data_IF_114742704576
#
_entry.id   IF_114742704576
#
_cell.length_a   1.000
_cell.length_b   1.000
_cell.length_c   1.000
_cell.angle_alpha   90.00
_cell.angle_beta   90.00
_cell.angle_gamma   90.00
#
_symmetry.space_group_name_H-M   'P 1'
#
loop_
_entity.id
_entity.type
_entity.pdbx_description
1 polymer ?
#
# COMPACT_ATOMS: atom_id res chain seq x y z
N UNK A 1 -8.72 -1.83 2.05
CA UNK A 1 -7.02 -2.14 2.01
C UNK A 1 -6.41 -0.79 1.71
N UNK A 2 -6.18 0.48 2.69
CA UNK A 2 -5.46 1.45 2.11
C UNK A 2 -4.25 1.04 1.47
N UNK A 3 -3.75 0.93 0.57
CA UNK A 3 -2.11 1.21 0.17
C UNK A 3 -1.12 2.46 0.38
N UNK A 4 -0.86 2.47 1.86
CA UNK A 4 -0.73 4.20 2.11
C UNK A 4 0.71 4.46 1.63
N UNK A 5 0.66 5.22 0.74
CA UNK A 5 2.01 6.55 0.79
C UNK A 5 1.71 7.02 1.78
N UNK A 6 2.77 7.15 2.70
CA UNK A 6 2.94 8.68 3.95
C UNK A 6 1.73 9.80 3.18
N UNK A 7 1.46 10.30 4.50
CA UNK A 7 0.42 11.17 5.00
C UNK A 7 1.04 12.46 4.88
N UNK A 8 0.69 13.03 3.87
CA UNK A 8 1.19 14.45 3.78
C UNK A 8 0.35 15.51 4.75
N UNK A 9 1.22 16.49 5.77
CA UNK A 9 0.04 17.21 6.47
C UNK A 9 0.12 18.39 5.56
N UNK A 10 -0.78 18.45 5.08
CA UNK A 10 -1.97 19.16 3.68
C UNK A 10 -3.09 18.58 3.16
N UNK A 11 -3.99 18.01 3.83
CA UNK A 11 -5.24 18.06 3.30
C UNK A 11 -5.21 17.13 2.47
N UNK A 12 -4.99 16.51 1.74
CA UNK A 12 -5.25 15.59 0.50
C UNK A 12 -4.76 14.38 0.91
N UNK A 13 -6.05 13.17 1.23
CA UNK A 13 -6.34 11.76 1.37
C UNK A 13 -6.20 11.61 -0.47
N UNK A 14 -4.61 11.01 -1.32
CA UNK A 14 -4.57 10.93 -2.25
C UNK A 14 -4.71 9.10 -1.56
N UNK A 15 -6.42 8.65 -1.95
CA UNK A 15 -6.54 7.25 -2.19
C UNK A 15 -6.77 6.79 -3.75
N UNK A 16 -5.14 6.76 -4.21
CA UNK A 16 -5.02 6.04 -5.39
C UNK A 16 -6.13 4.56 -5.29
N UNK A 17 -7.41 5.60 -6.46
CA UNK A 17 -8.24 4.49 -6.76
C UNK A 17 -7.59 3.27 -6.45
N UNK A 18 -8.67 2.12 -6.12
CA UNK A 18 -8.09 0.20 -6.23
C UNK A 18 -7.75 -0.09 -7.61
N UNK A 19 -8.40 0.85 -8.74
CA UNK A 19 -8.04 0.64 -10.20
C UNK A 19 -6.54 1.22 -10.48
N UNK A 20 -5.32 1.23 -9.68
CA UNK A 20 -4.33 0.82 -10.03
C UNK A 20 -3.53 -0.38 -10.01
N UNK A 21 -4.23 -1.34 -8.85
CA UNK A 21 -4.07 -2.56 -8.51
C UNK A 21 -4.72 -3.58 -9.74
N UNK A 22 -5.25 -2.55 -11.11
CA UNK A 22 -5.96 -3.31 -12.17
C UNK A 22 -5.12 -3.29 -13.19
N UNK A 23 -4.26 -3.06 -13.64
CA UNK A 23 -3.37 -3.83 -14.49
C UNK A 23 -3.24 -5.48 -14.37
N UNK A 24 -3.96 -6.52 -13.65
CA UNK A 24 -4.37 -7.59 -13.65
C UNK A 24 -5.15 -8.06 -15.15
N UNK A 25 -4.61 -7.29 -16.15
CA UNK A 25 -5.34 -7.84 -17.22
C UNK A 25 -4.56 -9.41 -17.67
N UNK A 26 -3.18 -9.94 -16.36
CA UNK A 26 -3.18 -11.19 -17.45
C UNK A 26 -2.50 -12.01 -15.91
N UNK A 27 -3.40 -11.85 -14.66
CA UNK A 27 -3.07 -12.31 -13.23
C UNK A 27 -1.62 -12.06 -12.87
N UNK A 28 -1.25 -10.58 -13.29
CA UNK A 28 0.14 -9.95 -12.56
C UNK A 28 -0.33 -8.60 -11.73
N UNK A 29 0.85 -8.56 -10.60
CA UNK A 29 0.70 -6.99 -10.53
C UNK A 29 2.47 -6.73 -10.42
N UNK A 30 2.28 -5.36 -11.05
CA UNK A 30 3.84 -4.68 -11.33
C UNK A 30 4.10 -3.87 -10.17
N UNK A 31 5.29 -3.50 -9.93
CA UNK A 31 5.86 -2.64 -8.79
C UNK A 31 7.33 -2.39 -9.21
N UNK A 32 7.80 -1.00 -8.74
CA UNK A 32 9.25 -0.67 -8.60
C UNK A 32 9.75 -0.89 -7.29
N UNK A 33 8.70 -1.49 -6.22
CA UNK A 33 9.47 -1.73 -4.73
C UNK A 33 10.39 -2.52 -4.57
N UNK A 34 10.97 -3.44 -5.65
CA UNK A 34 11.87 -4.14 -5.41
C UNK A 34 11.58 -5.16 -4.31
N UNK A 35 12.35 -5.45 -3.27
CA UNK A 35 12.08 -6.21 -2.25
C UNK A 35 11.43 -5.48 -0.80
N UNK A 36 11.27 -4.15 -1.30
CA UNK A 36 10.72 -3.38 -0.37
C UNK A 36 9.85 -3.92 0.42
N UNK A 37 9.60 -3.95 1.86
CA UNK A 37 8.47 -4.21 2.80
C UNK A 37 7.73 -3.40 2.93
N UNK A 38 6.75 -3.34 2.66
CA UNK A 38 4.96 -2.91 3.32
C UNK A 38 3.84 -3.40 4.37
N UNK A 39 3.95 -2.61 4.94
CA UNK A 39 2.98 -2.98 6.50
C UNK A 39 1.52 -2.34 6.37
N UNK A 40 1.12 -3.14 4.94
CA UNK A 40 -0.09 -3.27 4.69
C UNK A 40 -1.24 -3.33 5.33
N UNK A 41 -1.78 -1.99 5.64
CA UNK A 41 -3.03 -1.30 6.70
C UNK A 41 -4.39 -1.61 6.42
N UNK A 42 -5.23 -2.25 7.29
CA UNK A 42 -6.50 -2.40 7.13
C UNK A 42 -7.47 -0.61 7.32
N UNK A 43 -8.80 -0.56 6.40
CA UNK A 43 -9.49 0.46 6.58
C UNK A 43 -10.00 0.44 7.96
N UNK A 44 -10.50 -0.35 8.54
CA UNK A 44 -11.26 -0.56 10.27
C UNK A 44 -9.92 -0.25 10.78
N UNK A 45 -8.53 -0.70 10.72
CA UNK A 45 -7.94 -0.03 11.73
C UNK A 45 -7.52 1.12 11.44
N UNK A 46 -7.66 2.78 10.72
CA UNK A 46 -7.53 3.74 9.98
C UNK A 46 -8.33 4.15 10.80
N UNK A 47 -9.65 3.50 10.93
CA UNK A 47 -10.75 4.25 11.27
C UNK A 47 -11.17 4.00 12.86
N UNK A 48 -10.53 2.83 13.26
CA UNK A 48 -10.30 3.48 14.69
C UNK A 48 -9.23 3.53 15.20
N UNK A 49 -8.19 4.12 14.62
CA UNK A 49 -7.05 4.93 14.94
C UNK A 49 -7.84 6.22 15.39
N UNK A 50 -8.25 6.69 13.77
CA UNK A 50 -8.83 7.73 13.72
C UNK A 50 -9.69 8.20 14.48
N UNK A 51 -10.50 7.43 15.24
CA UNK A 51 -12.09 8.19 16.61
C UNK A 51 -11.20 7.47 17.38
N UNK A 52 -10.40 6.61 18.00
CA UNK A 52 -9.60 7.10 19.52
C UNK A 52 -8.96 8.80 19.35
N UNK A 53 -8.14 9.09 17.78
CA UNK A 53 -7.58 10.42 18.13
C UNK A 53 -8.62 11.54 18.34
N UNK A 54 -9.83 11.12 17.77
CA UNK A 54 -11.00 12.64 17.85
C UNK A 54 -11.84 11.95 19.08
N UNK A 55 -11.52 11.13 19.83
CA UNK A 55 -12.25 11.24 20.95
C UNK A 55 -11.48 11.48 22.09
N UNK A 56 -9.88 11.42 22.21
CA UNK A 56 -9.17 11.65 23.20
C UNK A 56 -9.55 12.90 23.74
N UNK A 57 -9.60 12.49 25.36
CA UNK A 57 -9.51 13.75 26.45
C UNK A 57 -7.92 14.64 25.95
N UNK A 58 -7.58 14.59 25.53
CA UNK A 58 -6.23 15.48 25.33
C UNK A 58 -5.74 14.69 23.94
N UNK A 59 -5.38 15.80 22.86
CA UNK A 59 -4.92 16.26 21.74
C UNK A 59 -3.27 15.86 21.80
N UNK A 60 -2.75 14.22 21.13
CA UNK A 60 -1.67 14.27 21.00
C UNK A 60 -0.74 15.43 20.67
N UNK A 61 -1.46 16.44 19.64
CA UNK A 61 -0.56 17.37 18.77
C UNK A 61 0.35 17.51 18.27
N UNK A 62 0.31 16.10 17.32
CA UNK A 62 1.67 15.11 16.68
C UNK A 62 1.11 13.96 15.55
N UNK A 63 1.98 14.52 14.70
CA UNK A 63 1.74 13.49 13.82
C UNK A 63 2.04 12.06 13.98
N UNK A 64 1.24 11.20 13.90
CA UNK A 64 1.25 9.02 13.77
C UNK A 64 0.83 8.55 12.49
N UNK A 65 1.80 7.74 12.36
CA UNK A 65 1.81 6.51 11.60
C UNK A 65 1.41 5.55 11.70
N UNK A 66 -0.36 5.46 11.44
CA UNK A 66 -0.76 4.19 10.73
C UNK A 66 -0.54 3.17 9.95
N UNK A 67 0.02 1.89 10.58
CA UNK A 67 0.93 0.72 9.85
C UNK A 67 0.07 -0.73 10.09
N UNK A 68 -0.13 -1.36 9.47
CA UNK A 68 -0.31 -2.66 9.38
C UNK A 68 0.45 -3.70 10.73
N UNK A 69 -0.08 -4.67 10.82
CA UNK A 69 0.33 -5.69 11.81
C UNK A 69 2.02 -6.33 10.96
N UNK A 70 1.71 -6.59 10.02
CA UNK A 70 2.72 -7.65 9.23
C UNK A 70 3.82 -6.34 8.23
N UNK A 71 4.81 -6.71 7.85
CA UNK A 71 5.72 -6.24 6.99
C UNK A 71 5.87 -7.05 6.10
N UNK A 72 5.11 -7.06 4.86
CA UNK A 72 5.12 -7.91 3.51
C UNK A 72 5.49 -7.36 2.42
N UNK A 73 6.68 -7.93 1.40
CA UNK A 73 7.14 -7.95 0.12
C UNK A 73 5.96 -7.73 -0.77
N UNK A 74 5.20 -6.86 -1.98
CA UNK A 74 4.36 -7.63 -2.76
C UNK A 74 4.71 -9.27 -3.51
N UNK A 75 5.82 -9.66 -3.69
CA UNK A 75 6.13 -11.01 -3.82
C UNK A 75 5.21 -11.76 -2.83
N UNK A 76 5.19 -11.56 -1.80
CA UNK A 76 4.77 -12.53 -0.45
C UNK A 76 2.90 -11.91 -0.28
N UNK A 77 2.80 -10.73 -0.36
CA UNK A 77 1.36 -10.60 -0.91
C UNK A 77 0.51 -10.98 -2.08
N UNK A 78 1.71 -10.98 -3.29
CA UNK A 78 0.66 -12.22 -4.46
C UNK A 78 0.79 -13.65 -4.15
N UNK A 79 1.62 -14.22 -3.60
CA UNK A 79 1.72 -15.26 -3.19
C UNK A 79 0.16 -15.78 -1.92
N UNK A 80 -0.09 -14.85 -0.99
CA UNK A 80 -1.09 -15.09 -0.30
C UNK A 80 -2.24 -15.00 -1.21
N UNK A 81 -2.35 -14.58 -1.88
CA UNK A 81 -3.66 -13.96 -2.64
C UNK A 81 -3.73 -15.64 -3.52
N UNK A 82 -2.68 -15.80 -4.45
CA UNK A 82 -2.68 -17.08 -5.04
C UNK A 82 -3.21 -17.95 -4.41
N UNK A 83 -2.50 -18.77 -3.42
CA UNK A 83 -3.34 -19.52 -1.94
C UNK A 83 -4.96 -19.52 -1.74
N UNK A 84 -5.26 -18.23 -1.68
CA UNK A 84 -6.61 -18.32 -1.34
C UNK A 84 -7.35 -18.16 -2.47
N UNK A 85 -7.58 -17.69 -3.58
CA UNK A 85 -7.87 -17.59 -4.68
C UNK A 85 -7.62 -19.09 -5.64
N UNK A 86 -6.92 -19.67 -5.23
CA UNK A 86 -6.36 -20.90 -5.71
C UNK A 86 -5.95 -21.42 -7.38
N UNK A 87 -5.32 -19.95 -8.02
CA UNK A 87 -4.78 -19.95 -8.77
C UNK A 87 -3.64 -18.64 -8.26
N UNK A 88 -2.72 -18.94 -9.70
CA UNK A 88 -1.76 -17.82 -10.09
C UNK A 88 -1.78 -16.71 -10.19
N UNK A 89 -1.36 -15.63 -9.32
CA UNK A 89 -1.09 -14.20 -9.35
C UNK A 89 0.58 -13.83 -9.29
N UNK A 90 1.13 -13.31 -10.12
CA UNK A 90 2.35 -12.97 -10.23
C UNK A 90 2.77 -11.45 -9.88
N UNK A 91 3.61 -11.35 -9.03
CA UNK A 91 4.16 -10.37 -9.13
C UNK A 91 5.53 -9.74 -10.18
N UNK A 92 5.46 -8.80 -11.00
CA UNK A 92 6.76 -8.70 -11.85
C UNK A 92 7.53 -7.40 -11.34
N UNK A 93 8.26 -7.41 -11.23
CA UNK A 93 9.83 -6.24 -10.92
C UNK A 93 9.90 -5.65 -11.97
N UNK A 94 8.98 -4.23 -12.35
CA UNK A 94 9.25 -3.31 -13.49
C UNK A 94 10.35 -2.03 -13.21
N UNK A 95 11.05 -1.53 -13.90
CA UNK A 95 12.17 -0.48 -13.61
C UNK A 95 11.13 0.55 -13.56
N UNK A 96 11.80 1.69 -13.14
CA UNK A 96 11.46 3.33 -13.23
C UNK A 96 11.45 3.75 -14.44
N UNK A 97 11.91 3.24 -14.96
CA UNK A 97 11.73 3.62 -16.89
C UNK A 97 10.22 3.10 -17.34
N UNK A 98 10.02 1.72 -17.43
CA UNK A 98 8.79 1.05 -17.42
C UNK A 98 7.95 1.91 -16.48
N UNK A 99 7.72 1.75 -16.04
CA UNK A 99 6.10 2.35 -14.78
C UNK A 99 6.24 3.77 -15.35
N UNK A 100 7.16 4.56 -15.10
CA UNK A 100 7.03 6.02 -15.98
C UNK A 100 6.21 6.23 -17.47
N UNK A 101 7.08 5.00 -18.12
CA UNK A 101 6.15 5.02 -19.50
C UNK A 101 5.17 4.67 -19.70
N UNK A 102 4.88 3.57 -18.92
CA UNK A 102 3.40 3.30 -18.44
C UNK A 102 2.48 4.33 -17.86
N UNK A 103 2.49 5.61 -16.84
CA UNK A 103 1.68 6.26 -16.76
C UNK A 103 2.04 7.34 -17.52
N UNK A 104 3.00 7.49 -18.49
CA UNK A 104 2.90 8.53 -19.60
C UNK A 104 1.78 8.53 -20.60
N UNK A 105 2.34 7.15 -21.18
CA UNK A 105 0.96 6.10 -22.14
C UNK A 105 -0.61 6.79 -21.80
N UNK A 106 -0.72 6.88 -20.51
CA UNK A 106 -2.12 6.87 -19.97
C UNK A 106 -2.03 7.98 -19.95
N UNK A 107 -1.81 9.15 -20.54
CA UNK A 107 -1.86 10.99 -20.37
C UNK A 107 -1.37 11.32 -19.19
N UNK A 108 -0.98 10.48 -18.19
CA UNK A 108 -0.28 11.41 -16.85
C UNK A 108 0.60 12.13 -16.93
N UNK A 109 0.80 13.27 -16.21
CA UNK A 109 1.30 15.05 -16.41
C UNK A 109 2.95 14.59 -15.70
N UNK A 110 4.08 14.83 -16.34
CA UNK A 110 5.38 14.05 -16.53
C UNK A 110 5.85 14.40 -14.71
N UNK A 111 5.34 15.64 -14.12
CA UNK A 111 5.98 15.84 -12.58
C UNK A 111 5.49 14.75 -11.95
N UNK A 112 3.86 14.74 -12.02
CA UNK A 112 2.95 13.83 -11.64
C UNK A 112 3.53 12.19 -11.34
N UNK A 113 3.93 12.08 -12.48
CA UNK A 113 4.62 10.87 -12.93
C UNK A 113 6.10 10.80 -11.98
N UNK A 114 6.81 11.65 -12.06
CA UNK A 114 8.24 11.53 -11.36
C UNK A 114 7.79 11.76 -10.06
N UNK A 115 7.17 12.43 -9.20
CA UNK A 115 6.71 12.12 -8.14
C UNK A 115 5.91 10.60 -7.75
N UNK A 116 4.94 9.88 -8.19
CA UNK A 116 4.66 8.45 -7.87
C UNK A 116 6.17 7.93 -7.79
N UNK A 117 6.75 7.81 -8.82
CA UNK A 117 7.88 7.09 -9.07
C UNK A 117 8.78 7.11 -7.83
N UNK A 118 9.24 8.54 -7.43
CA UNK A 118 10.13 8.93 -6.31
C UNK A 118 9.45 8.27 -5.26
N UNK A 119 8.07 8.09 -4.99
CA UNK A 119 7.70 7.27 -3.90
C UNK A 119 7.78 5.81 -3.32
N UNK A 120 7.47 5.51 -4.75
CA UNK A 120 8.35 3.65 -4.82
C UNK A 120 9.53 3.42 -4.89
N UNK A 121 10.68 4.26 -5.38
CA UNK A 121 11.75 3.94 -4.85
C UNK A 121 12.62 3.99 -3.43
N UNK A 122 11.38 5.24 -2.50
CA UNK A 122 11.69 5.60 -1.27
C UNK A 122 11.34 3.48 -0.52
N UNK A 123 10.20 3.05 -0.87
CA UNK A 123 9.94 1.83 -0.95
C UNK A 123 10.74 1.14 -0.82
N UNK A 124 11.28 0.80 -2.18
CA UNK A 124 12.80 0.30 -2.51
C UNK A 124 13.76 0.28 -1.40
N UNK A 125 14.06 1.25 -0.79
CA UNK A 125 15.18 1.52 0.11
C UNK A 125 14.66 1.15 1.60
N UNK A 126 13.73 0.62 2.10
CA UNK A 126 13.06 0.14 3.20
C UNK A 126 12.78 1.48 4.20
N UNK A 127 12.30 2.47 3.27
CA UNK A 127 11.71 3.61 4.37
C UNK A 127 10.52 3.04 5.35
N UNK A 128 9.42 2.35 4.63
CA UNK A 128 8.51 2.05 5.51
C UNK A 128 8.68 0.58 6.32
N UNK A 129 9.24 -0.10 6.44
CA UNK A 129 9.62 -0.92 7.45
C UNK A 129 10.46 -0.12 8.46
N UNK A 130 11.55 1.17 8.29
CA UNK A 130 11.87 1.47 9.29
C UNK A 130 10.63 2.96 10.13
N UNK A 131 9.50 2.48 9.74
CA UNK A 131 8.83 3.09 10.48
C UNK A 131 7.89 2.48 11.20
N UNK A 132 8.02 0.96 11.42
CA UNK A 132 7.37 -0.30 11.88
C UNK A 132 8.20 0.14 13.28
N UNK A 133 7.41 -0.20 14.41
CA UNK A 133 8.13 -0.25 16.13
C UNK A 133 8.53 0.86 16.34
N UNK A 134 8.73 2.30 15.68
CA UNK A 134 8.79 3.84 16.24
C UNK A 134 7.63 3.99 17.31
N UNK A 135 8.00 4.88 18.33
CA UNK A 135 6.88 5.32 19.37
C UNK A 135 6.05 6.49 18.63
N UNK A 136 6.20 6.88 17.11
CA UNK A 136 4.92 7.29 16.50
C UNK A 136 4.34 6.58 15.82
N UNK A 137 4.49 5.20 15.33
CA UNK A 137 3.82 4.55 15.21
C UNK A 137 2.41 3.82 15.76
N UNK A 138 1.17 3.66 15.21
CA UNK A 138 0.18 2.89 15.65
C UNK A 138 0.07 1.78 14.76
N UNK A 139 0.09 0.49 15.63
CA UNK A 139 -0.06 -0.77 14.49
C UNK A 139 -1.46 -1.47 14.56
N UNK A 140 -1.73 -1.45 13.47
CA UNK A 140 -3.21 -2.41 13.39
C UNK A 140 -3.27 -3.62 13.47
N UNK A 141 -4.98 -4.23 13.61
CA UNK A 141 -4.67 -6.13 14.14
C UNK A 141 -5.00 -6.36 12.84
N UNK A 142 -5.87 -6.14 12.19
CA UNK A 142 -6.07 -6.99 10.89
C UNK A 142 -5.41 -7.45 9.63
N UNK A 143 -4.80 -8.59 9.34
CA UNK A 143 -4.01 -8.94 8.36
C UNK A 143 -3.99 -8.79 7.12
N UNK A 144 -3.25 -8.54 5.97
CA UNK A 144 -3.43 -8.56 4.99
C UNK A 144 -4.19 -9.79 4.39
N UNK A 145 -3.70 -11.40 4.81
CA UNK A 145 -4.86 -12.35 4.63
C UNK A 145 -6.34 -12.31 5.13
N UNK A 146 -6.59 -11.51 6.11
CA UNK A 146 -8.38 -11.53 6.24
C UNK A 146 -8.79 -10.78 5.52
N UNK A 147 -8.25 -9.96 5.01
CA UNK A 147 -8.71 -8.71 4.08
C UNK A 147 -9.07 -9.40 2.60
N UNK A 148 -8.18 -10.54 2.04
CA UNK A 148 -7.87 -11.46 1.14
C UNK A 148 -8.87 -12.10 1.14
N UNK A 149 -8.94 -13.33 1.84
CA UNK A 149 -9.79 -13.75 2.26
C UNK A 149 -11.37 -13.46 2.40
N UNK A 150 -11.77 -12.01 2.84
CA UNK A 150 -12.95 -11.92 3.41
C UNK A 150 -13.44 -11.24 1.88
N UNK A 151 -12.66 -11.16 0.78
CA UNK A 151 -12.78 -9.91 -0.28
C UNK A 151 -12.27 -10.98 -1.44
N UNK A 152 -12.41 -12.16 -1.36
CA UNK A 152 -11.70 -13.37 -2.38
C UNK A 152 -12.71 -13.15 -3.72
N UNK A 153 -14.09 -12.78 -4.04
CA UNK A 153 -15.20 -12.70 -4.75
C UNK A 153 -13.95 -11.49 -5.93
N UNK A 154 -13.55 -10.56 -4.96
CA UNK A 154 -12.73 -9.17 -5.91
C UNK A 154 -11.63 -9.58 -6.66
N UNK A 155 -11.25 -10.76 -6.72
CA UNK A 155 -9.96 -11.58 -7.46
C UNK A 155 -10.46 -12.67 -7.99
N UNK A 156 -11.57 -12.88 -8.13
CA UNK A 156 -12.13 -14.23 -9.17
C UNK A 156 -13.12 -13.81 -10.36
N UNK A 157 -12.00 -13.65 -11.34
CA UNK A 157 -12.96 -13.89 -12.60
C UNK A 157 -13.82 -14.81 -13.07
#
# INVERSE_FOLDING_TARGET
MVFQGVSLAGGVSLAAPHKNFRNSCNNTIASVTKNGKIPFINTNDIAEATFEALLAEQSANSDFYVVGPELLTYDRATEILSEIIGHKITHVHITNEQEQGFFRSIGMWPEYVAMLNGMEAVIAHGAEEKLVGTSKTITGTHKLRDYFEANKALWIK
#
